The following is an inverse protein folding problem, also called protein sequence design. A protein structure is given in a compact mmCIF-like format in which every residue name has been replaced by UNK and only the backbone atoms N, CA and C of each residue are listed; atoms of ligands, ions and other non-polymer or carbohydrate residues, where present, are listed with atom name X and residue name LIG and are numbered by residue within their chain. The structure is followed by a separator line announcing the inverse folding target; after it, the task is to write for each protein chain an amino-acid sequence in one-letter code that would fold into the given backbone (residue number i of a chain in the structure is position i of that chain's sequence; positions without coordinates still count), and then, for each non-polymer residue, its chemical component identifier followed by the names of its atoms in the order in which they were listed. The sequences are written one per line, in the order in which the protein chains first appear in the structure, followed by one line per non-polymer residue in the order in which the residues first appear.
data_IF_311651045790
#
_entry.id   IF_311651045790
#
_cell.length_a   1.000
_cell.length_b   1.000
_cell.length_c   1.000
_cell.angle_alpha   90.00
_cell.angle_beta   90.00
_cell.angle_gamma   90.00
#
_symmetry.space_group_name_H-M   'P 1'
#
loop_
_entity.id
_entity.type
_entity.pdbx_description
1 polymer ?
#
# COMPACT_ATOMS: atom_id res chain seq x y z
N UNK A 1 -38.22 -14.81 -40.00
CA UNK A 1 -38.83 -15.15 -38.85
C UNK A 1 -37.61 -14.69 -37.70
N UNK A 2 -37.24 -13.17 -37.14
CA UNK A 2 -36.45 -13.08 -36.69
C UNK A 2 -36.84 -13.57 -34.99
N UNK A 3 -35.16 -14.17 -34.68
CA UNK A 3 -35.46 -14.67 -33.61
C UNK A 3 -34.69 -13.39 -32.69
N UNK A 4 -35.49 -13.45 -30.92
CA UNK A 4 -35.46 -12.49 -30.90
C UNK A 4 -33.91 -12.68 -29.35
N UNK A 5 -32.34 -12.07 -29.36
CA UNK A 5 -31.44 -12.27 -28.52
C UNK A 5 -31.50 -12.43 -27.27
N UNK A 6 -31.21 -13.35 -26.80
CA UNK A 6 -31.11 -13.65 -25.26
C UNK A 6 -31.28 -12.07 -24.16
N UNK A 7 -30.26 -10.43 -24.83
CA UNK A 7 -30.57 -9.39 -24.42
C UNK A 7 -31.37 -8.78 -25.28
N UNK A 8 -32.20 -8.80 -25.89
CA UNK A 8 -33.43 -8.39 -26.46
C UNK A 8 -34.53 -8.52 -25.35
N UNK A 9 -34.37 -10.04 -25.67
CA UNK A 9 -35.86 -10.75 -24.20
C UNK A 9 -35.40 -9.77 -22.88
N UNK A 10 -34.51 -9.70 -22.20
CA UNK A 10 -33.91 -9.04 -20.70
C UNK A 10 -34.57 -7.25 -20.81
N UNK A 11 -34.41 -6.75 -21.80
CA UNK A 11 -35.03 -5.61 -22.34
C UNK A 11 -36.37 -5.40 -22.25
N UNK A 12 -36.77 -6.25 -22.89
CA UNK A 12 -38.36 -6.28 -23.03
C UNK A 12 -38.83 -6.60 -21.49
N UNK A 13 -38.41 -7.30 -21.16
CA UNK A 13 -38.98 -7.97 -19.27
C UNK A 13 -38.29 -6.87 -18.50
N UNK A 14 -37.27 -6.82 -18.84
CA UNK A 14 -37.07 -5.25 -17.75
C UNK A 14 -38.13 -4.23 -17.81
N UNK A 15 -38.55 -3.53 -19.05
CA UNK A 15 -39.28 -2.61 -19.13
C UNK A 15 -40.77 -2.89 -18.86
N UNK A 16 -41.01 -4.27 -19.24
CA UNK A 16 -42.78 -4.54 -18.68
C UNK A 16 -42.90 -4.61 -17.63
N UNK A 17 -41.71 -4.46 -16.47
CA UNK A 17 -41.72 -4.43 -15.41
C UNK A 17 -41.32 -3.10 -14.56
N UNK A 18 -41.44 -1.95 -15.40
CA UNK A 18 -41.14 -0.41 -15.42
C UNK A 18 -39.96 -0.14 -14.37
N UNK A 19 -38.91 -1.07 -15.14
CA UNK A 19 -37.24 -0.95 -14.10
C UNK A 19 -36.71 0.60 -14.42
N UNK A 20 -37.23 0.97 -15.81
CA UNK A 20 -36.79 2.18 -16.47
C UNK A 20 -37.75 3.26 -15.77
N UNK A 21 -38.78 3.30 -15.19
CA UNK A 21 -39.90 4.35 -14.90
C UNK A 21 -39.14 5.19 -13.52
N UNK A 22 -38.74 6.44 -13.33
CA UNK A 22 -38.85 7.21 -12.28
C UNK A 22 -37.32 7.04 -11.99
N UNK A 23 -36.50 7.04 -13.42
CA UNK A 23 -34.84 7.55 -13.35
C UNK A 23 -34.91 8.82 -13.54
N UNK A 24 -34.07 9.87 -12.29
CA UNK A 24 -34.17 10.73 -12.61
C UNK A 24 -33.42 11.51 -13.47
N UNK A 25 -32.85 10.60 -14.43
CA UNK A 25 -32.48 10.99 -16.07
C UNK A 25 -33.05 10.66 -17.32
N UNK A 26 -34.27 10.19 -16.60
CA UNK A 26 -35.33 9.36 -17.53
C UNK A 26 -35.69 11.18 -18.84
N UNK A 27 -35.55 10.96 -19.77
CA UNK A 27 -35.85 12.15 -20.67
C UNK A 27 -35.18 12.62 -20.79
N UNK A 28 -33.74 13.18 -20.06
CA UNK A 28 -32.92 14.20 -20.48
C UNK A 28 -31.99 13.51 -21.10
N UNK A 29 -31.45 15.27 -21.78
CA UNK A 29 -30.16 14.49 -22.69
C UNK A 29 -28.70 14.13 -21.92
N UNK A 30 -28.17 13.24 -22.67
CA UNK A 30 -26.49 12.85 -21.93
C UNK A 30 -26.01 14.02 -21.55
N UNK A 31 -25.43 14.26 -20.42
CA UNK A 31 -24.25 15.37 -19.86
C UNK A 31 -23.39 15.49 -21.03
N UNK A 32 -23.11 16.50 -21.37
CA UNK A 32 -21.92 16.35 -22.85
C UNK A 32 -20.49 16.48 -22.06
N UNK A 33 -20.77 16.37 -21.03
CA UNK A 33 -19.14 16.39 -19.73
C UNK A 33 -19.20 14.82 -19.89
N UNK A 34 -20.30 14.12 -19.66
CA UNK A 34 -19.90 12.73 -19.47
C UNK A 34 -19.75 11.86 -20.65
N UNK A 35 -20.20 12.96 -21.88
CA UNK A 35 -20.15 12.26 -23.40
C UNK A 35 -18.53 12.80 -24.11
N UNK A 36 -17.98 13.95 -23.13
CA UNK A 36 -16.41 14.06 -23.25
C UNK A 36 -15.53 13.13 -22.48
N UNK A 37 -16.32 12.06 -21.71
CA UNK A 37 -15.51 11.61 -20.83
C UNK A 37 -14.49 10.36 -20.78
N UNK A 38 -13.18 10.58 -21.07
CA UNK A 38 -12.41 8.83 -21.45
C UNK A 38 -13.00 7.59 -20.84
N UNK A 39 -12.96 6.46 -21.38
CA UNK A 39 -13.22 5.63 -20.67
C UNK A 39 -12.81 5.03 -19.46
N UNK A 40 -11.24 5.87 -19.27
CA UNK A 40 -10.66 5.67 -17.96
C UNK A 40 -11.28 6.40 -16.84
N UNK A 41 -11.40 7.66 -17.52
CA UNK A 41 -11.88 8.87 -15.94
C UNK A 41 -13.56 8.25 -15.89
N UNK A 42 -14.97 7.65 -16.57
CA UNK A 42 -15.48 6.96 -16.29
C UNK A 42 -15.56 6.02 -15.35
N UNK A 43 -14.45 5.25 -15.76
CA UNK A 43 -14.21 4.10 -15.06
C UNK A 43 -13.57 4.38 -13.35
N UNK A 44 -13.18 5.57 -13.27
CA UNK A 44 -12.67 5.94 -12.03
C UNK A 44 -13.87 6.61 -10.98
N UNK A 45 -14.97 7.23 -12.21
CA UNK A 45 -15.55 8.30 -11.44
C UNK A 45 -17.08 7.29 -11.08
N UNK A 46 -17.21 6.24 -11.63
CA UNK A 46 -17.86 4.48 -11.63
C UNK A 46 -17.88 4.42 -10.08
N UNK A 47 -15.82 3.71 -9.96
CA UNK A 47 -15.77 2.85 -8.65
C UNK A 47 -15.91 4.22 -7.73
N UNK A 48 -15.52 5.02 -7.71
CA UNK A 48 -15.82 6.32 -6.50
C UNK A 48 -16.96 6.31 -6.49
N UNK A 49 -18.19 6.13 -7.18
CA UNK A 49 -19.39 6.59 -6.68
C UNK A 49 -20.18 4.89 -5.73
N UNK A 50 -19.73 3.58 -7.01
CA UNK A 50 -20.41 2.58 -6.16
C UNK A 50 -19.30 2.17 -4.90
N UNK A 51 -18.45 2.63 -4.27
CA UNK A 51 -17.28 2.22 -3.73
C UNK A 51 -16.78 1.06 -4.43
N UNK A 52 -16.56 0.72 -5.69
CA UNK A 52 -15.31 -0.11 -5.94
C UNK A 52 -13.92 -0.44 -5.59
N UNK A 53 -13.57 -1.51 -5.60
CA UNK A 53 -12.28 -1.77 -5.31
C UNK A 53 -11.25 -1.58 -6.68
N UNK A 54 -10.64 -0.25 -7.23
CA UNK A 54 -9.95 -0.40 -8.29
C UNK A 54 -8.68 -0.87 -7.79
N UNK A 55 -7.82 -1.32 -6.45
CA UNK A 55 -6.62 -2.41 -6.27
C UNK A 55 -6.06 -2.86 -7.23
N UNK A 56 -7.04 -3.49 -7.75
CA UNK A 56 -6.93 -4.76 -8.55
C UNK A 56 -6.39 -4.29 -10.14
N UNK A 57 -7.10 -2.84 -10.67
CA UNK A 57 -6.87 -2.61 -11.90
C UNK A 57 -5.81 -1.50 -11.66
N UNK A 58 -4.96 -0.96 -10.34
CA UNK A 58 -3.53 -0.27 -10.74
C UNK A 58 -2.88 -1.06 -11.47
N UNK A 59 -1.93 -0.34 -12.22
CA UNK A 59 -0.75 -0.81 -12.70
C UNK A 59 0.23 -0.88 -11.43
N UNK A 60 0.71 -1.62 -12.43
CA UNK A 60 2.04 -3.04 -11.13
C UNK A 60 2.90 -2.01 -10.17
N UNK A 61 3.56 -0.62 -10.82
CA UNK A 61 3.94 0.04 -9.91
C UNK A 61 3.26 1.33 -8.67
N UNK A 62 2.11 1.23 -8.91
CA UNK A 62 0.64 1.89 -8.27
C UNK A 62 1.01 0.55 -7.20
N UNK A 63 0.61 -0.82 -7.82
CA UNK A 63 0.49 -1.58 -6.74
C UNK A 63 1.28 -1.72 -5.38
N UNK A 64 2.50 -1.53 -6.23
CA UNK A 64 3.43 -1.92 -5.32
C UNK A 64 3.70 -0.55 -4.42
N UNK A 65 3.14 0.38 -4.68
CA UNK A 65 3.35 1.97 -4.12
C UNK A 65 2.37 1.91 -2.97
N UNK A 66 0.82 1.24 -2.72
CA UNK A 66 -0.06 0.99 -2.13
C UNK A 66 0.03 -0.25 -0.97
N UNK A 67 0.67 -1.85 -1.27
CA UNK A 67 1.28 -2.49 -0.76
C UNK A 67 2.10 -2.26 0.05
N UNK A 68 3.16 -1.02 0.08
CA UNK A 68 4.04 -0.20 0.96
C UNK A 68 3.27 0.08 1.99
N UNK A 69 2.52 0.96 1.62
CA UNK A 69 1.32 2.00 2.88
C UNK A 69 0.47 1.50 3.15
N UNK A 70 0.20 -0.30 2.95
CA UNK A 70 -0.92 -1.12 3.53
C UNK A 70 0.10 -1.45 4.75
N UNK A 71 1.40 -2.41 4.51
CA UNK A 71 2.22 -2.99 4.82
C UNK A 71 3.12 -2.06 6.15
N UNK A 72 3.18 -0.71 5.84
CA UNK A 72 3.61 0.22 7.12
C UNK A 72 2.32 0.32 8.06
N UNK A 73 1.06 0.32 7.82
CA UNK A 73 -0.07 0.55 8.10
C UNK A 73 -0.17 -0.94 9.16
N UNK A 74 0.07 -1.32 8.75
CA UNK A 74 -0.50 -3.03 9.17
C UNK A 74 0.41 -3.78 10.39
N UNK A 75 1.86 -2.81 10.70
CA UNK A 75 2.68 -2.91 11.36
C UNK A 75 2.26 -3.47 12.84
N UNK A 76 1.47 -2.05 13.67
CA UNK A 76 0.66 -2.13 14.71
C UNK A 76 -0.16 -2.98 14.72
N UNK A 77 -0.36 -3.85 14.23
CA UNK A 77 -1.58 -5.09 14.13
C UNK A 77 -1.19 -6.37 14.22
N UNK A 78 0.33 -6.65 13.84
CA UNK A 78 0.89 -7.37 13.55
C UNK A 78 1.31 -8.64 15.22
N UNK A 79 0.99 -9.89 15.15
CA UNK A 79 1.16 -10.24 16.24
C UNK A 79 2.60 -10.51 17.23
N UNK A 80 3.35 -10.66 16.20
CA UNK A 80 5.14 -10.58 16.70
C UNK A 80 6.22 -9.83 15.96
N UNK A 81 7.08 -9.71 16.54
CA UNK A 81 8.36 -9.13 15.83
C UNK A 81 8.92 -9.88 14.30
N UNK A 82 8.61 -11.58 14.72
CA UNK A 82 9.04 -12.16 13.60
C UNK A 82 7.69 -12.08 12.22
N UNK A 83 6.32 -11.89 12.57
CA UNK A 83 6.12 -11.39 11.61
C UNK A 83 5.72 -10.29 10.49
N UNK A 84 6.40 -9.28 11.47
CA UNK A 84 6.74 -7.87 11.09
C UNK A 84 8.05 -7.86 9.89
N UNK A 85 8.91 -8.80 10.85
CA UNK A 85 10.29 -9.10 9.96
C UNK A 85 10.06 -9.92 8.52
N UNK A 86 9.48 -10.67 8.30
CA UNK A 86 8.93 -11.69 7.31
C UNK A 86 8.08 -11.12 6.06
N UNK A 87 6.98 -10.23 6.67
CA UNK A 87 5.96 -8.95 5.83
C UNK A 87 7.31 -8.32 5.25
N UNK A 88 8.02 -7.41 5.67
CA UNK A 88 9.13 -6.60 5.04
C UNK A 88 10.07 -7.50 4.12
N UNK A 89 10.57 -8.18 4.44
CA UNK A 89 10.96 -8.97 3.82
C UNK A 89 10.47 -9.29 2.26
N UNK A 90 9.28 -10.46 2.54
CA UNK A 90 8.46 -10.58 1.69
C UNK A 90 8.46 -9.55 0.31
N UNK A 91 7.67 -8.09 0.93
CA UNK A 91 7.51 -7.20 0.05
C UNK A 91 9.14 -6.48 -0.53
N UNK A 92 10.00 -6.31 0.34
CA UNK A 92 10.91 -6.17 -0.59
C UNK A 92 11.64 -7.10 -1.66
N UNK A 93 11.54 -8.12 -1.65
CA UNK A 93 11.38 -9.52 -2.39
C UNK A 93 11.06 -9.34 -3.50
N UNK A 94 9.49 -8.88 -3.64
CA UNK A 94 8.35 -8.59 -4.16
C UNK A 94 9.12 -7.29 -5.02
N UNK A 95 9.48 -6.28 -4.08
CA UNK A 95 9.87 -5.19 -5.45
C UNK A 95 10.94 -5.25 -5.64
N UNK A 96 12.15 -6.27 -5.21
CA UNK A 96 13.85 -6.39 -5.90
C UNK A 96 13.16 -7.21 -7.10
N UNK A 97 12.29 -7.97 -7.55
CA UNK A 97 11.76 -8.79 -8.41
C UNK A 97 10.97 -7.90 -9.54
N UNK A 98 10.17 -6.92 -9.25
CA UNK A 98 9.32 -5.88 -9.86
C UNK A 98 10.63 -5.48 -10.91
N UNK A 99 11.64 -4.75 -9.84
CA UNK A 99 13.13 -3.72 -10.83
C UNK A 99 13.43 -4.54 -11.43
N UNK A 100 13.72 -6.09 -11.62
CA UNK A 100 14.31 -7.06 -12.42
C UNK A 100 14.04 -6.92 -13.55
N UNK A 101 12.79 -6.61 -13.92
CA UNK A 101 11.60 -7.22 -14.66
C UNK A 101 11.26 -5.32 -15.81
N UNK A 102 11.89 -5.71 -17.22
CA UNK A 102 11.67 -4.58 -18.27
C UNK A 102 9.89 -4.30 -17.80
N UNK A 103 9.93 -2.45 -17.77
CA UNK A 103 9.13 -1.88 -17.47
C UNK A 103 8.98 -1.26 -18.39
N UNK A 104 7.58 -1.34 -18.98
CA UNK A 104 7.18 -0.44 -20.25
C UNK A 104 6.71 0.97 -19.94
N UNK A 105 6.39 1.07 -18.78
CA UNK A 105 6.38 2.85 -18.29
C UNK A 105 7.75 3.01 -18.03
N UNK A 106 8.00 4.21 -17.65
CA UNK A 106 9.10 5.28 -17.09
C UNK A 106 8.75 4.24 -15.30
N UNK A 107 10.14 4.24 -14.42
CA UNK A 107 9.96 3.41 -13.19
C UNK A 107 9.49 4.23 -12.40
N UNK A 108 8.10 3.99 -11.46
CA UNK A 108 8.29 4.55 -10.31
C UNK A 108 9.23 4.45 -9.15
N UNK A 109 10.28 5.11 -8.65
CA UNK A 109 11.24 4.92 -7.84
C UNK A 109 10.44 4.54 -6.95
N UNK A 110 10.54 3.56 -6.23
CA UNK A 110 10.42 3.31 -4.82
C UNK A 110 11.14 2.54 -3.60
N UNK A 111 11.29 2.81 -2.64
CA UNK A 111 12.61 2.67 -1.64
C UNK A 111 12.32 1.59 -1.23
N UNK A 112 13.02 0.73 -0.83
CA UNK A 112 12.83 -0.64 0.11
C UNK A 112 12.26 -0.03 1.38
N UNK A 113 11.68 -0.97 2.36
CA UNK A 113 11.23 -1.08 3.51
C UNK A 113 12.29 -1.47 4.52
N UNK A 114 12.54 -0.50 5.40
CA UNK A 114 14.01 -1.02 6.42
C UNK A 114 12.67 -1.79 7.71
N UNK A 115 13.81 -2.64 7.49
CA UNK A 115 13.37 -4.06 8.99
C UNK A 115 13.30 -3.30 10.30
N UNK A 116 14.24 -3.04 10.38
CA UNK A 116 14.80 -2.33 11.89
C UNK A 116 14.15 -1.13 12.03
N UNK A 117 13.63 -0.77 11.53
CA UNK A 117 12.62 0.97 11.39
C UNK A 117 10.98 0.38 11.63
N UNK A 118 10.48 -0.74 11.07
CA UNK A 118 9.42 -1.23 11.17
C UNK A 118 9.08 -1.95 12.68
N UNK A 119 10.27 -2.60 13.21
CA UNK A 119 10.16 -3.38 14.40
C UNK A 119 10.42 -2.02 15.57
N UNK A 120 11.41 -1.32 15.64
CA UNK A 120 10.73 -0.04 16.40
C UNK A 120 9.29 0.45 16.54
N UNK A 121 8.65 0.75 15.21
CA UNK A 121 7.37 1.45 15.25
C UNK A 121 6.51 0.08 16.04
N UNK A 122 6.72 -1.24 15.84
CA UNK A 122 5.74 -2.46 16.00
C UNK A 122 6.00 -2.40 17.70
N UNK A 123 7.28 -2.30 18.30
CA UNK A 123 7.51 -2.11 19.77
C UNK A 123 7.09 -1.18 20.77
N UNK A 124 7.08 -0.18 19.65
CA UNK A 124 6.35 1.05 20.26
C UNK A 124 4.89 0.93 20.33
N UNK A 125 4.10 0.41 19.33
CA UNK A 125 2.88 0.14 19.34
C UNK A 125 2.40 -1.34 20.31
N UNK A 126 3.36 -1.99 20.78
CA UNK A 126 3.30 -3.28 22.03
C UNK A 126 4.80 -2.72 22.98
N UNK A 127 4.58 -1.82 23.77
CA UNK A 127 4.86 -1.56 24.86
C UNK A 127 5.39 -3.10 25.75
N UNK A 128 6.28 -3.86 26.06
CA UNK A 128 6.46 -4.56 26.78
C UNK A 128 6.45 -4.20 28.05
N UNK A 129 5.89 -4.38 28.92
CA UNK A 129 5.67 -4.82 30.20
C UNK A 129 6.99 -4.77 30.97
N UNK A 130 7.68 -3.74 31.12
CA UNK A 130 9.05 -3.43 31.79
C UNK A 130 9.21 -5.26 32.64
N UNK A 131 9.98 -5.94 32.61
CA UNK A 131 10.57 -7.14 33.48
C UNK A 131 10.34 -6.47 34.99
N UNK A 132 9.69 -6.80 35.35
CA UNK A 132 9.68 -5.82 37.01
C UNK A 132 11.30 -6.64 37.26
N UNK A 133 11.58 -5.43 37.89
CA UNK A 133 13.39 -5.39 38.34
C UNK A 133 12.96 -6.71 39.34
N UNK A 134 14.01 -8.11 39.40
CA UNK A 134 13.97 -9.16 40.25
C UNK A 134 14.77 -8.47 41.45
N UNK A 135 14.06 -8.40 42.86
CA UNK A 135 14.52 -8.23 43.96
C UNK A 135 15.34 -8.90 44.27
N UNK A 136 16.89 -8.68 43.86
CA UNK A 136 17.82 -9.50 44.35
C UNK A 136 19.35 -9.28 43.88
N UNK A 137 19.53 -8.33 43.17
CA UNK A 137 21.02 -7.91 43.23
C UNK A 137 21.89 -6.35 43.24
N UNK A 138 21.71 -6.19 44.82
CA UNK A 138 22.71 -5.48 45.67
C UNK A 138 23.15 -6.78 46.52
N UNK A 139 25.05 -6.51 46.25
CA UNK A 139 25.80 -5.31 46.08
C UNK A 139 27.27 -6.18 45.49
N UNK A 140 27.75 -5.42 44.48
CA UNK A 140 29.26 -5.53 44.23
C UNK A 140 29.89 -4.17 43.82
N UNK A 141 31.13 -3.83 43.99
CA UNK A 141 31.18 -2.90 44.61
C UNK A 141 31.87 -2.30 42.20
N UNK A 142 31.89 -0.81 42.82
CA UNK A 142 32.36 0.23 41.68
C UNK A 142 33.94 -0.41 41.25
N UNK A 143 34.28 -0.24 40.17
CA UNK A 143 35.46 -0.03 39.16
C UNK A 143 35.15 0.65 38.26
N UNK A 144 35.49 2.42 38.49
CA UNK A 144 35.69 3.51 37.58
C UNK A 144 36.24 3.27 36.48
N UNK A 145 36.05 3.03 35.35
CA UNK A 145 37.17 3.41 34.30
C UNK A 145 36.02 3.83 32.81
N UNK A 146 36.89 5.20 32.98
CA UNK A 146 36.64 5.89 32.07
C UNK A 146 35.72 6.04 30.55
N UNK A 147 34.90 7.10 30.39
CA UNK A 147 34.24 6.90 29.40
C UNK A 147 35.08 7.75 27.93
N UNK A 148 34.58 7.27 26.81
CA UNK A 148 34.66 8.02 25.89
C UNK A 148 35.59 7.51 24.53
N UNK A 149 35.05 7.25 23.51
CA UNK A 149 35.49 7.93 22.18
C UNK A 149 35.11 6.66 21.26
N UNK A 150 33.46 6.83 20.48
CA UNK A 150 32.77 7.01 19.28
C UNK A 150 33.75 5.66 18.14
N UNK A 151 33.06 4.56 17.71
CA UNK A 151 33.30 4.01 16.25
C UNK A 151 32.59 5.11 15.28
N UNK A 152 33.46 5.10 14.44
CA UNK A 152 33.24 6.11 13.44
C UNK A 152 32.27 5.42 12.54
N UNK A 153 31.32 5.78 11.79
CA UNK A 153 30.56 5.26 11.01
C UNK A 153 31.46 5.85 9.05
N UNK A 154 30.58 4.92 8.41
CA UNK A 154 31.09 4.63 7.04
C UNK A 154 31.09 5.34 5.82
N UNK A 155 29.84 6.53 6.26
CA UNK A 155 29.45 7.30 4.95
C UNK A 155 30.33 8.74 5.27
N UNK A 156 31.49 8.97 5.72
CA UNK A 156 32.39 10.00 5.61
C UNK A 156 32.86 9.92 4.33
N UNK A 157 32.62 9.95 3.16
CA UNK A 157 33.22 10.20 1.50
C UNK A 157 32.60 10.94 0.37
N UNK A 158 33.02 12.07 0.57
CA UNK A 158 32.27 13.09 -0.06
C UNK A 158 33.48 14.43 -0.52
N UNK A 159 34.18 13.69 -1.78
CA UNK A 159 34.99 15.08 -2.64
C UNK A 159 36.40 15.36 -1.98
N UNK A 160 37.59 14.91 -3.65
CA UNK A 160 38.01 16.17 -3.94
C UNK A 160 38.70 16.07 -5.18
N UNK A 161 38.42 17.17 -5.68
CA UNK A 161 39.14 17.72 -7.41
C UNK A 161 40.98 17.58 -7.08
N UNK A 162 41.38 16.69 -8.38
CA UNK A 162 42.19 17.78 -8.78
C UNK A 162 41.85 17.70 -10.57
N UNK A 163 42.60 18.99 -11.19
CA UNK A 163 43.35 20.26 -10.84
C UNK A 163 42.98 21.11 -12.08
#
# INVERSE_FOLDING_TARGET
MSRETWVDRQIREATERGAFEGLGAAGKPLDEAALAQTAGEWAVEWARREGADMTVALPPALALRREREELVASVPSRPSEEAVRAAVEQFNQRLDAAYRRPQEVPPVALAFVDVDRQLARWREAHPSEPAKPAPGAADGPACAAEAGASRSPWWRGGRRRPR
#
